data_IF_128995735206
#
_entry.id   IF_128995735206
#
_cell.length_a   1.000
_cell.length_b   1.000
_cell.length_c   1.000
_cell.angle_alpha   90.00
_cell.angle_beta   90.00
_cell.angle_gamma   90.00
#
_symmetry.space_group_name_H-M   'P 1'
#
loop_
_entity.id
_entity.type
_entity.pdbx_description
1 polymer ?
#
# COMPACT_ATOMS: atom_id res chain seq x y z
N UNK A 1 28.50 2.30 9.35
CA UNK A 1 26.74 2.33 9.77
C UNK A 1 27.41 3.16 10.54
N UNK A 2 26.41 4.02 11.49
CA UNK A 2 25.98 4.44 12.56
C UNK A 2 25.37 3.44 13.64
N UNK A 3 26.46 3.58 14.78
CA UNK A 3 26.13 2.36 15.63
C UNK A 3 25.15 2.28 16.49
N UNK A 4 24.87 3.32 16.75
CA UNK A 4 23.10 3.84 17.43
C UNK A 4 22.27 5.18 16.50
N UNK A 5 21.51 4.93 16.69
CA UNK A 5 20.19 6.36 15.88
C UNK A 5 18.52 5.90 16.74
N UNK A 6 18.12 6.70 16.52
CA UNK A 6 16.54 6.49 16.47
C UNK A 6 15.82 6.56 14.56
N UNK A 7 15.06 6.17 15.14
CA UNK A 7 14.00 6.19 14.11
C UNK A 7 12.71 5.64 13.90
N UNK A 8 12.10 6.31 13.02
CA UNK A 8 10.39 6.66 13.03
C UNK A 8 9.79 6.46 11.83
N UNK A 9 8.87 5.30 11.86
CA UNK A 9 7.83 5.61 11.02
C UNK A 9 5.91 5.58 11.43
N UNK A 10 5.43 5.72 10.21
CA UNK A 10 3.76 5.84 10.86
C UNK A 10 3.11 5.29 10.22
N UNK A 11 1.79 5.11 10.67
CA UNK A 11 0.98 4.42 9.55
C UNK A 11 -0.51 4.93 10.17
N UNK A 12 -1.24 5.34 9.12
CA UNK A 12 -2.41 4.93 9.19
C UNK A 12 -3.56 4.30 8.78
N UNK A 13 -5.32 4.29 9.78
CA UNK A 13 -6.34 3.00 9.66
C UNK A 13 -7.02 2.99 8.09
N UNK A 14 -7.49 2.04 7.69
CA UNK A 14 -8.76 2.09 6.44
C UNK A 14 -9.64 3.35 6.78
N UNK A 15 -9.79 4.16 8.13
CA UNK A 15 -10.43 5.42 7.98
C UNK A 15 -10.18 6.53 7.93
N UNK A 16 -8.69 6.69 7.89
CA UNK A 16 -7.91 7.99 7.33
C UNK A 16 -8.51 8.26 6.18
N UNK A 17 -8.99 9.73 6.07
CA UNK A 17 -9.46 10.56 4.92
C UNK A 17 -8.89 9.89 3.50
N UNK A 18 -7.25 10.11 3.53
CA UNK A 18 -6.84 9.70 2.37
C UNK A 18 -6.68 8.28 1.54
N UNK A 19 -6.67 7.20 2.97
CA UNK A 19 -7.03 5.79 3.08
C UNK A 19 -8.48 5.61 2.81
N UNK A 20 -9.67 5.86 3.11
CA UNK A 20 -10.86 5.89 2.43
C UNK A 20 -10.77 6.50 1.06
N UNK A 21 -10.07 7.45 0.25
CA UNK A 21 -9.93 7.74 -1.03
C UNK A 21 -9.49 6.60 -1.70
N UNK A 22 -8.20 6.28 -1.08
CA UNK A 22 -7.12 4.92 -1.49
C UNK A 22 -8.00 3.88 -2.20
N UNK A 23 -8.92 2.98 -1.03
CA UNK A 23 -9.88 2.15 -1.29
C UNK A 23 -10.80 2.46 -1.73
N UNK A 24 -11.28 3.98 -1.73
CA UNK A 24 -12.60 3.47 -3.19
C UNK A 24 -11.80 3.53 -4.73
N UNK A 25 -10.41 4.18 -5.01
CA UNK A 25 -10.07 4.36 -6.16
C UNK A 25 -9.84 2.95 -6.58
N UNK A 26 -9.39 2.19 -5.86
CA UNK A 26 -9.07 0.63 -5.99
C UNK A 26 -10.10 -0.17 -6.00
N UNK A 27 -11.08 -0.17 -5.45
CA UNK A 27 -12.21 -0.75 -5.49
C UNK A 27 -12.70 -0.69 -6.78
N UNK A 28 -12.67 1.14 -7.58
CA UNK A 28 -13.06 0.70 -9.01
C UNK A 28 -12.59 0.32 -9.57
N UNK A 29 -11.00 0.19 -9.62
CA UNK A 29 -9.87 -0.67 -10.12
C UNK A 29 -10.22 -1.85 -10.76
N UNK A 30 -10.96 -2.69 -8.88
CA UNK A 30 -11.06 -3.95 -9.12
C UNK A 30 -12.44 -4.45 -9.48
N UNK A 31 -13.50 -3.35 -9.50
CA UNK A 31 -14.56 -3.16 -10.40
C UNK A 31 -14.73 -3.83 -12.30
N UNK A 32 -13.32 -2.52 -12.38
CA UNK A 32 -13.16 -2.91 -13.87
C UNK A 32 -13.05 -3.94 -14.53
N UNK A 33 -11.51 -4.51 -13.73
CA UNK A 33 -11.07 -5.64 -14.07
C UNK A 33 -11.75 -6.46 -13.91
N UNK A 34 -13.09 -6.75 -13.32
CA UNK A 34 -13.71 -7.75 -12.73
C UNK A 34 -14.78 -8.05 -14.22
N UNK A 35 -15.15 -6.97 -14.75
CA UNK A 35 -15.75 -6.71 -15.91
C UNK A 35 -14.71 -7.47 -17.62
N UNK A 36 -13.53 -6.66 -17.58
CA UNK A 36 -12.35 -6.65 -18.31
C UNK A 36 -10.78 -6.69 -17.47
N UNK A 37 -10.48 -8.12 -17.80
CA UNK A 37 -9.17 -7.85 -17.15
C UNK A 37 -8.09 -7.19 -17.87
N UNK A 38 -8.33 -6.89 -18.67
CA UNK A 38 -7.33 -5.77 -19.69
C UNK A 38 -8.48 -4.15 -19.60
N UNK A 39 -8.48 -4.03 -18.69
CA UNK A 39 -9.78 -2.66 -18.55
C UNK A 39 -8.52 -1.73 -18.49
N UNK A 40 -8.01 -0.25 -18.76
CA UNK A 40 -7.50 0.76 -18.33
C UNK A 40 -7.91 1.66 -17.44
N UNK A 41 -7.58 1.73 -16.21
CA UNK A 41 -7.65 2.57 -15.23
C UNK A 41 -6.87 3.53 -14.69
N UNK A 42 -7.42 4.84 -14.41
CA UNK A 42 -6.70 5.81 -13.75
C UNK A 42 -7.84 6.33 -13.02
N UNK A 43 -7.99 6.08 -11.85
CA UNK A 43 -9.43 6.68 -11.20
C UNK A 43 -9.07 7.31 -10.03
N UNK A 44 -8.99 8.76 -9.32
CA UNK A 44 -8.92 9.46 -8.85
C UNK A 44 -9.59 9.44 -7.68
N UNK A 45 -10.03 9.64 -6.27
CA UNK A 45 -11.08 9.75 -5.34
C UNK A 45 -10.80 11.01 -4.73
N UNK A 46 -11.45 11.93 -4.51
CA UNK A 46 -11.56 13.29 -3.22
C UNK A 46 -12.49 12.51 -2.46
N UNK A 47 -12.26 12.66 -0.86
CA UNK A 47 -13.34 13.05 0.05
C UNK A 47 -13.58 14.12 0.79
N UNK A 48 -14.26 14.37 1.45
CA UNK A 48 -14.67 15.44 2.60
C UNK A 48 -16.03 15.47 2.99
N UNK A 49 -15.94 16.38 3.74
CA UNK A 49 -17.39 16.42 4.33
C UNK A 49 -18.88 16.09 3.50
N UNK A 50 -19.66 14.83 3.41
CA UNK A 50 -20.63 14.58 2.93
C UNK A 50 -20.17 14.42 1.93
N UNK A 51 -19.10 14.14 0.97
CA UNK A 51 -18.47 14.27 -0.45
C UNK A 51 -17.65 12.96 -0.45
N UNK A 52 -18.22 12.56 -2.14
CA UNK A 52 -17.04 11.62 -3.03
C UNK A 52 -17.21 12.28 -4.20
N UNK A 53 -16.05 12.21 -4.48
CA UNK A 53 -15.55 12.63 -6.59
C UNK A 53 -14.36 11.72 -6.43
N UNK A 54 -15.08 11.08 -7.92
CA UNK A 54 -13.95 10.56 -8.83
C UNK A 54 -14.23 11.24 -9.70
N UNK A 55 -12.61 11.43 -9.82
CA UNK A 55 -12.05 11.98 -11.52
C UNK A 55 -10.95 11.06 -11.88
N UNK A 56 -11.11 11.10 -13.54
CA UNK A 56 -9.90 10.57 -14.01
C UNK A 56 -10.54 9.75 -15.82
N UNK A 57 -9.37 8.54 -16.18
CA UNK A 57 -9.90 7.99 -17.27
C UNK A 57 -10.00 6.73 -17.06
N UNK A 58 -10.92 6.17 -18.19
CA UNK A 58 -11.41 4.23 -18.14
C UNK A 58 -11.10 4.33 -19.62
N UNK A 59 -10.96 3.02 -19.73
CA UNK A 59 -11.30 2.10 -20.89
C UNK A 59 -11.42 0.65 -20.52
N UNK A 60 -12.35 -0.37 -20.99
CA UNK A 60 -12.57 -1.13 -21.07
C UNK A 60 -13.97 -2.00 -21.68
N UNK A 61 -13.83 -3.39 -21.97
CA UNK A 61 -15.00 -3.55 -22.76
C UNK A 61 -16.33 -3.79 -21.48
N UNK A 62 -17.84 -3.23 -22.40
CA UNK A 62 -18.78 -3.10 -21.22
C UNK A 62 -18.29 -2.81 -20.08
N UNK A 63 -18.32 -1.40 -20.13
CA UNK A 63 -17.97 -0.47 -19.12
C UNK A 63 -18.19 0.96 -20.09
N UNK A 64 -17.34 1.17 -20.99
CA UNK A 64 -17.60 2.40 -21.52
C UNK A 64 -17.53 2.80 -23.04
N UNK A 65 -18.03 3.17 -23.75
CA UNK A 65 -17.76 3.41 -25.44
C UNK A 65 -16.55 4.81 -25.38
N UNK A 66 -15.92 4.61 -26.80
CA UNK A 66 -15.06 5.49 -26.94
C UNK A 66 -16.01 7.09 -27.10
N UNK A 67 -17.20 6.77 -27.62
CA UNK A 67 -18.10 8.31 -27.14
C UNK A 67 -18.33 8.80 -26.00
N UNK A 68 -17.99 7.73 -24.49
CA UNK A 68 -17.99 8.22 -23.22
C UNK A 68 -19.24 7.98 -22.85
N UNK A 69 -20.03 7.44 -23.27
CA UNK A 69 -21.09 6.69 -23.64
C UNK A 69 -21.09 5.85 -22.10
N UNK A 70 -21.62 5.23 -20.87
CA UNK A 70 -21.71 4.49 -20.16
C UNK A 70 -22.20 3.16 -20.36
N UNK A 71 -21.94 1.88 -20.47
CA UNK A 71 -22.98 0.66 -20.68
C UNK A 71 -23.58 0.73 -19.80
N UNK A 72 -24.92 -0.06 -19.84
CA UNK A 72 -25.75 -0.38 -19.16
C UNK A 72 -25.78 -0.66 -17.71
N UNK A 73 -26.05 0.31 -16.72
CA UNK A 73 -26.22 -0.42 -15.19
C UNK A 73 -24.80 -0.13 -14.48
N UNK A 74 -23.80 0.42 -15.29
CA UNK A 74 -22.57 0.76 -14.91
C UNK A 74 -22.06 2.09 -14.16
N UNK A 75 -22.95 3.06 -14.23
CA UNK A 75 -23.12 3.79 -13.23
C UNK A 75 -23.63 4.02 -11.82
N UNK A 76 -24.82 3.31 -11.85
CA UNK A 76 -24.70 2.55 -10.72
C UNK A 76 -24.06 1.40 -9.60
N UNK A 77 -23.40 0.62 -10.66
CA UNK A 77 -22.31 -0.06 -9.95
C UNK A 77 -21.35 0.65 -9.14
N UNK A 78 -20.87 1.62 -9.98
CA UNK A 78 -19.85 2.76 -9.69
C UNK A 78 -20.12 3.59 -8.29
N UNK A 79 -21.39 3.72 -7.91
CA UNK A 79 -22.18 4.10 -6.64
C UNK A 79 -21.80 3.46 -5.76
N UNK A 80 -22.48 2.14 -6.33
CA UNK A 80 -23.31 1.18 -5.27
C UNK A 80 -21.87 0.54 -5.05
N UNK A 81 -20.28 0.35 -5.32
CA UNK A 81 -19.34 0.19 -4.87
C UNK A 81 -18.77 1.36 -3.74
N UNK A 82 -18.84 2.73 -4.35
CA UNK A 82 -18.29 3.65 -3.54
C UNK A 82 -19.10 3.58 -2.06
N UNK A 83 -20.48 4.02 -1.84
CA UNK A 83 -20.99 3.64 -1.07
C UNK A 83 -20.76 2.32 0.04
N UNK A 84 -20.50 1.20 -0.74
CA UNK A 84 -20.08 -0.26 -0.09
C UNK A 84 -18.75 -0.11 0.75
N UNK A 85 -17.91 0.36 0.00
CA UNK A 85 -16.48 0.42 0.60
C UNK A 85 -16.81 1.72 1.71
N UNK A 86 -17.06 2.90 1.80
CA UNK A 86 -17.81 3.94 3.16
C UNK A 86 -17.97 3.22 3.99
N UNK A 87 -19.15 2.44 3.59
CA UNK A 87 -19.96 1.29 4.40
C UNK A 87 -19.02 0.11 5.24
N UNK A 88 -18.44 -0.47 4.37
CA UNK A 88 -17.46 -1.34 4.84
C UNK A 88 -16.54 -0.97 6.17
N UNK A 89 -15.67 0.24 5.75
CA UNK A 89 -15.18 0.97 6.86
C UNK A 89 -15.83 1.51 8.11
N UNK A 90 -16.97 1.77 7.71
CA UNK A 90 -18.40 1.71 8.97
C UNK A 90 -18.39 3.44 9.24
N UNK A 91 -18.02 3.98 8.25
CA UNK A 91 -18.55 5.54 8.44
C UNK A 91 -20.31 5.90 8.00
N UNK A 92 -20.73 6.30 9.58
CA UNK A 92 -21.81 6.59 9.86
C UNK A 92 -22.50 7.65 10.44
N UNK A 93 -21.17 8.67 10.76
CA UNK A 93 -21.56 9.78 11.38
C UNK A 93 -21.91 10.89 10.48
N UNK A 94 -22.92 11.82 11.11
CA UNK A 94 -23.27 13.29 10.67
C UNK A 94 -22.86 13.81 9.18
N UNK A 95 -21.21 13.99 9.67
CA UNK A 95 -20.78 14.45 8.55
C UNK A 95 -19.84 13.43 7.52
N UNK A 96 -20.18 12.20 7.82
CA UNK A 96 -19.69 11.54 6.29
C UNK A 96 -20.51 10.24 6.74
N UNK A 97 -21.53 9.99 5.76
CA UNK A 97 -22.16 8.79 6.04
C UNK A 97 -22.43 7.78 4.82
N UNK A 98 -22.66 6.32 4.43
CA UNK A 98 -22.16 6.00 3.53
C UNK A 98 -23.86 6.17 2.65
N UNK A 99 -25.01 6.12 3.37
CA UNK A 99 -26.29 6.51 2.38
C UNK A 99 -26.28 7.69 2.07
N UNK A 100 -26.29 8.56 2.73
CA UNK A 100 -26.42 10.18 2.85
C UNK A 100 -25.22 10.61 2.27
N UNK A 101 -23.93 10.46 1.91
CA UNK A 101 -22.95 11.10 1.09
C UNK A 101 -23.88 11.69 -0.29
N UNK A 102 -23.15 13.13 -1.01
CA UNK A 102 -23.39 13.18 -2.40
C UNK A 102 -22.15 12.80 -3.16
N UNK A 103 -22.33 12.24 -4.37
CA UNK A 103 -21.48 11.11 -5.14
C UNK A 103 -21.25 11.55 -6.77
N UNK A 104 -20.26 12.23 -7.29
CA UNK A 104 -19.72 12.84 -8.24
C UNK A 104 -19.19 11.50 -8.99
N UNK A 105 -19.55 11.53 -10.30
CA UNK A 105 -18.53 10.77 -11.06
C UNK A 105 -17.98 11.66 -12.36
N UNK A 106 -16.86 11.62 -12.40
CA UNK A 106 -16.18 12.38 -13.13
C UNK A 106 -15.63 11.37 -14.28
N UNK A 107 -15.72 10.48 -13.89
CA UNK A 107 -14.74 9.37 -14.80
C UNK A 107 -15.01 9.63 -16.65
N UNK A 108 -14.10 9.46 -17.31
CA UNK A 108 -14.23 9.83 -18.67
C UNK A 108 -13.46 8.71 -19.72
N UNK A 109 -13.52 8.91 -20.99
CA UNK A 109 -12.78 7.89 -21.52
C UNK A 109 -11.00 8.37 -21.52
N UNK A 110 -10.72 6.97 -21.85
CA UNK A 110 -9.21 7.38 -22.21
C UNK A 110 -8.88 8.00 -23.55
N UNK A 111 -7.88 9.25 -23.13
CA UNK A 111 -7.49 9.82 -24.41
C UNK A 111 -6.75 8.33 -25.38
N UNK A 112 -7.41 8.65 -26.96
CA UNK A 112 -6.84 8.13 -28.00
C UNK A 112 -4.84 8.20 -28.08
N UNK A 113 -4.65 8.79 -27.79
CA UNK A 113 -3.17 9.36 -28.26
C UNK A 113 -2.33 8.30 -26.74
N UNK A 114 -3.13 8.56 -25.60
CA UNK A 114 -2.54 7.82 -24.96
C UNK A 114 -2.69 6.26 -25.16
N UNK A 115 -3.69 5.57 -25.54
CA UNK A 115 -3.37 4.56 -26.25
C UNK A 115 -2.50 4.27 -27.05
N UNK A 116 -2.29 4.97 -28.12
CA UNK A 116 -1.38 5.03 -29.42
C UNK A 116 0.08 4.15 -28.59
N UNK A 117 0.69 5.16 -27.38
CA UNK A 117 2.02 4.80 -26.91
C UNK A 117 2.19 3.98 -26.55
N UNK A 118 1.19 3.47 -25.59
CA UNK A 118 0.96 2.30 -24.92
C UNK A 118 1.07 0.86 -25.24
N UNK A 119 0.02 0.38 -26.24
CA UNK A 119 -0.85 -0.50 -26.27
C UNK A 119 0.38 -1.21 -27.35
N UNK A 120 0.21 -2.84 -27.23
CA UNK A 120 1.05 -3.71 -28.58
C UNK A 120 0.37 -3.64 -29.78
N UNK A 121 1.28 -3.25 -30.73
CA UNK A 121 0.69 -3.18 -32.51
C UNK A 121 1.77 -3.85 -33.33
N UNK A 122 1.47 -5.40 -33.78
CA UNK A 122 2.45 -5.27 -35.04
C UNK A 122 3.29 -6.13 -33.77
N UNK A 123 4.72 -5.98 -34.34
CA UNK A 123 6.01 -7.00 -33.31
C UNK A 123 6.43 -5.82 -32.06
N UNK A 124 5.52 -5.17 -31.97
CA UNK A 124 6.28 -3.87 -30.69
C UNK A 124 5.34 -4.78 -29.05
N UNK A 125 6.37 -5.07 -28.35
CA UNK A 125 5.51 -5.40 -27.18
C UNK A 125 4.55 -3.74 -26.67
N UNK A 126 3.95 -4.48 -25.56
CA UNK A 126 3.24 -3.36 -24.64
C UNK A 126 4.38 -2.21 -23.54
N UNK A 127 4.70 -0.66 -24.27
CA UNK A 127 5.40 0.16 -23.87
C UNK A 127 4.63 0.59 -22.39
N UNK A 128 5.91 0.56 -21.36
CA UNK A 128 5.57 1.83 -20.35
C UNK A 128 4.41 3.08 -20.70
N UNK A 129 3.47 3.06 -19.88
CA UNK A 129 2.57 4.13 -19.86
C UNK A 129 2.81 5.54 -19.71
N UNK A 130 4.06 5.75 -18.84
CA UNK A 130 4.78 6.83 -18.60
C UNK A 130 6.00 7.13 -17.97
N UNK A 131 6.89 7.32 -18.31
CA UNK A 131 8.63 7.07 -17.28
C UNK A 131 8.41 7.67 -16.10
N UNK A 132 9.18 6.47 -15.47
CA UNK A 132 9.37 7.02 -13.69
C UNK A 132 10.35 6.24 -12.88
N UNK A 133 10.80 6.32 -12.03
CA UNK A 133 11.67 5.20 -11.33
C UNK A 133 11.04 4.32 -10.24
N UNK A 134 10.83 2.86 -10.10
CA UNK A 134 10.32 2.57 -9.03
C UNK A 134 11.01 1.98 -8.40
N UNK A 135 10.71 1.82 -6.74
CA UNK A 135 11.94 1.10 -5.75
C UNK A 135 11.01 0.17 -4.97
N UNK A 136 12.20 -0.76 -4.79
CA UNK A 136 11.24 -2.55 -3.93
C UNK A 136 12.71 -1.93 -2.91
N UNK A 137 12.03 -2.83 -1.47
CA UNK A 137 12.67 -2.54 -0.81
C UNK A 137 12.72 -4.15 0.06
N UNK A 138 13.69 -4.68 0.87
CA UNK A 138 13.20 -6.09 2.04
C UNK A 138 14.29 -5.44 2.89
N UNK A 139 14.53 -5.58 4.43
CA UNK A 139 15.23 -5.94 5.13
C UNK A 139 14.79 -7.34 6.21
N UNK A 140 16.04 -7.76 7.27
CA UNK A 140 15.80 -8.92 7.90
C UNK A 140 15.29 -8.16 9.43
N UNK A 141 14.79 -7.00 9.33
CA UNK A 141 13.99 -6.87 10.52
C UNK A 141 13.05 -7.51 11.51
N UNK A 142 12.03 -7.71 10.95
CA UNK A 142 10.85 -8.26 11.05
C UNK A 142 10.54 -9.62 9.96
N UNK A 143 9.82 -10.47 10.96
CA UNK A 143 9.58 -11.68 10.00
C UNK A 143 8.79 -11.60 8.54
N UNK A 144 8.32 -10.50 8.02
CA UNK A 144 7.44 -10.31 7.21
C UNK A 144 8.57 -9.15 5.83
N UNK A 145 9.70 -8.89 6.80
CA UNK A 145 10.90 -8.80 5.82
C UNK A 145 10.74 -7.00 5.75
N UNK A 146 10.40 -6.60 6.40
CA UNK A 146 9.93 -5.04 6.27
C UNK A 146 10.84 -4.31 7.70
N UNK A 147 10.75 -3.09 7.22
CA UNK A 147 10.88 -2.15 8.44
C UNK A 147 10.41 -2.20 9.23
N UNK A 148 11.45 -2.61 11.06
CA UNK A 148 10.03 -2.28 11.92
C UNK A 148 9.50 -1.81 12.56
N UNK A 149 9.75 -0.17 12.17
CA UNK A 149 8.80 0.89 12.89
C UNK A 149 7.43 1.19 11.78
N UNK A 150 7.76 0.66 10.48
CA UNK A 150 6.34 0.96 9.73
C UNK A 150 5.53 -0.59 10.44
N UNK A 151 6.35 -1.46 9.89
CA UNK A 151 5.32 -2.92 10.22
C UNK A 151 4.78 -3.08 11.50
N UNK A 152 5.12 -2.64 13.08
CA UNK A 152 4.54 -2.13 14.05
C UNK A 152 3.48 -1.15 14.21
N UNK A 153 3.79 0.05 12.96
CA UNK A 153 2.92 0.90 13.02
C UNK A 153 1.69 0.49 12.56
N UNK A 154 1.76 -0.47 11.07
CA UNK A 154 0.60 -1.18 10.43
C UNK A 154 -0.50 -2.47 11.11
N UNK A 155 0.01 -2.83 12.04
CA UNK A 155 0.13 -4.00 12.65
C UNK A 155 -0.65 -3.39 13.69
N UNK A 156 -0.30 -2.46 14.66
CA UNK A 156 -1.32 -1.66 15.85
C UNK A 156 -2.68 -1.09 15.53
N UNK A 157 -2.88 -0.63 14.16
CA UNK A 157 -3.65 -0.08 13.65
C UNK A 157 -4.93 -1.28 12.89
N UNK A 158 -4.06 -2.28 12.52
CA UNK A 158 -4.81 -3.63 11.91
C UNK A 158 -5.67 -4.29 12.89
N UNK A 159 -4.82 -4.39 14.06
CA UNK A 159 -5.37 -4.89 15.15
C UNK A 159 -6.66 -3.84 16.34
N UNK A 160 -6.57 -2.90 15.82
CA UNK A 160 -7.76 -1.49 16.62
C UNK A 160 -9.03 -1.91 15.39
N UNK A 161 -8.56 -2.17 14.16
CA UNK A 161 -9.72 -1.87 12.82
C UNK A 161 -10.52 -3.55 13.39
N UNK A 162 -9.56 -4.34 13.64
CA UNK A 162 -10.02 -5.93 13.79
C UNK A 162 -11.09 -6.14 14.79
N UNK A 163 -10.66 -5.10 16.01
CA UNK A 163 -11.03 -5.44 17.61
C UNK A 163 -12.45 -4.34 17.14
N UNK A 164 -12.82 -3.24 16.32
CA UNK A 164 -13.44 -2.09 16.29
C UNK A 164 -14.77 -2.96 15.26
N UNK A 165 -14.27 -3.61 14.30
CA UNK A 165 -15.04 -4.50 13.44
C UNK A 165 -15.81 -5.70 14.33
N UNK A 166 -15.02 -6.52 15.19
CA UNK A 166 -15.83 -7.73 15.78
C UNK A 166 -16.47 -7.30 17.03
N UNK A 167 -16.89 -5.60 17.41
CA UNK A 167 -17.51 -5.33 18.67
C UNK A 167 -16.77 -5.82 19.84
N UNK A 168 -15.04 -6.15 19.65
CA UNK A 168 -14.24 -6.19 20.89
C UNK A 168 -14.15 -4.77 21.56
N UNK A 169 -13.99 -3.98 20.54
CA UNK A 169 -13.88 -2.50 21.02
C UNK A 169 -14.80 -1.59 20.65
N UNK A 170 -15.85 -1.51 20.95
CA UNK A 170 -16.70 -0.68 20.19
C UNK A 170 -16.96 0.68 20.75
N UNK A 171 -15.64 1.08 21.16
CA UNK A 171 -15.76 2.79 21.57
C UNK A 171 -14.76 2.94 20.60
N UNK A 172 -14.25 2.67 19.49
CA UNK A 172 -13.59 3.10 18.41
C UNK A 172 -14.58 3.12 17.40
N UNK A 173 -13.85 4.33 16.42
CA UNK A 173 -14.05 4.91 15.77
C UNK A 173 -13.47 4.61 14.20
N UNK A 174 -13.68 5.16 13.26
CA UNK A 174 -12.87 4.54 12.40
C UNK A 174 -11.39 5.06 11.68
N UNK A 175 -11.22 6.22 12.29
CA UNK A 175 -9.76 6.98 12.13
C UNK A 175 -9.31 7.14 12.67
N UNK A 176 -7.64 6.35 12.68
CA UNK A 176 -6.55 6.39 13.58
C UNK A 176 -5.37 6.08 12.94
N UNK A 177 -4.30 6.98 13.72
CA UNK A 177 -3.12 7.00 13.94
C UNK A 177 -2.20 6.75 14.20
N UNK A 178 -1.01 5.97 13.67
CA UNK A 178 0.12 5.58 14.98
C UNK A 178 1.44 5.85 14.36
N UNK A 179 2.52 5.87 15.42
CA UNK A 179 3.40 6.12 14.71
C UNK A 179 4.88 5.95 15.87
N UNK A 180 5.58 4.51 15.39
CA UNK A 180 6.38 3.99 16.45
C UNK A 180 7.73 4.25 16.16
N UNK A 181 9.03 4.90 17.14
CA UNK A 181 10.16 5.15 16.72
C UNK A 181 10.52 4.09 17.94
N UNK A 182 11.66 3.58 17.32
CA UNK A 182 12.85 2.84 17.58
C UNK A 182 14.29 3.06 18.22
N UNK A 183 15.31 2.48 18.47
CA UNK A 183 16.30 2.86 18.99
C UNK A 183 16.72 1.53 17.94
N UNK A 184 17.72 1.61 17.37
CA UNK A 184 18.74 0.47 16.65
C UNK A 184 20.39 0.76 16.94
N UNK A 185 20.27 -0.33 17.13
CA UNK A 185 21.90 -0.63 17.28
C UNK A 185 22.77 -1.73 16.90
N UNK A 186 23.34 -0.98 16.20
CA UNK A 186 24.47 -2.38 15.26
C UNK A 186 23.20 -2.68 13.75
N UNK A 187 22.43 -1.93 13.51
CA UNK A 187 21.42 -2.22 12.22
C UNK A 187 20.02 -2.69 12.76
N UNK A 188 20.20 -3.36 14.20
CA UNK A 188 18.92 -4.02 14.16
C UNK A 188 18.05 -3.03 15.95
N UNK A 189 16.56 -3.31 15.65
CA UNK A 189 16.11 -2.72 16.58
C UNK A 189 16.76 -3.57 18.11
N UNK A 190 16.25 -2.38 19.01
CA UNK A 190 16.83 -2.60 20.22
C UNK A 190 16.07 -1.94 21.52
N UNK A 191 14.98 -1.04 20.64
CA UNK A 191 14.30 -0.45 22.05
C UNK A 191 13.10 0.57 21.54
N UNK A 192 12.00 0.21 21.67
CA UNK A 192 10.81 1.03 21.25
C UNK A 192 10.85 2.69 22.56
N UNK A 193 11.17 3.27 21.64
CA UNK A 193 11.26 4.25 22.84
C UNK A 193 10.23 5.66 23.25
N UNK A 194 9.49 5.71 21.38
CA UNK A 194 7.96 6.55 22.10
C UNK A 194 6.86 5.71 21.22
N UNK A 195 5.81 5.43 21.17
CA UNK A 195 4.63 5.16 20.35
C UNK A 195 3.51 6.22 20.95
N UNK A 196 2.81 6.56 19.45
CA UNK A 196 1.90 7.65 19.34
C UNK A 196 0.83 6.84 19.12
N UNK A 197 -0.40 7.34 19.35
CA UNK A 197 -1.48 6.49 18.70
C UNK A 197 -2.70 7.44 18.91
N UNK A 198 -3.53 8.04 17.88
CA UNK A 198 -4.42 9.01 17.87
C UNK A 198 -5.57 8.30 17.13
N UNK A 199 -6.56 7.96 17.82
CA UNK A 199 -8.01 7.09 17.74
C UNK A 199 -8.78 7.96 17.89
N UNK A 200 -9.87 8.07 16.77
CA UNK A 200 -11.28 8.52 16.78
C UNK A 200 -11.75 7.50 17.85
N UNK A 201 -12.79 8.43 18.52
CA UNK A 201 -13.83 7.41 19.71
C UNK A 201 -15.34 8.01 19.90
N UNK A 202 -16.16 7.02 20.31
CA UNK A 202 -17.69 7.98 20.64
C UNK A 202 -17.12 8.45 21.58
N UNK A 203 -18.30 9.52 21.98
CA UNK A 203 -18.83 10.45 22.79
C UNK A 203 -18.29 10.41 24.09
N UNK A 204 -17.50 10.63 25.15
CA UNK A 204 -16.97 10.91 26.32
C UNK A 204 -15.89 9.77 26.74
N UNK A 205 -14.81 9.29 25.51
CA UNK A 205 -13.68 8.65 25.89
C UNK A 205 -12.61 9.46 25.61
N UNK A 206 -12.91 10.69 26.50
CA UNK A 206 -11.74 11.97 26.54
C UNK A 206 -11.12 12.70 27.25
N UNK A 207 -11.95 12.14 28.75
CA UNK A 207 -11.80 12.34 29.75
C UNK A 207 -12.12 11.08 30.57
N UNK A 208 -12.25 11.03 32.35
CA UNK A 208 -12.35 9.91 33.41
C UNK A 208 -11.86 8.77 33.13
N UNK A 209 -12.92 7.86 33.77
CA UNK A 209 -12.79 6.47 33.37
C UNK A 209 -12.57 6.20 31.80
N UNK A 210 -13.62 6.28 31.09
CA UNK A 210 -13.63 6.21 29.66
C UNK A 210 -12.16 6.03 29.00
N UNK A 211 -11.71 7.39 29.08
CA UNK A 211 -10.17 7.99 28.76
C UNK A 211 -9.59 6.81 29.05
N UNK A 212 -9.31 6.93 30.49
CA UNK A 212 -8.37 5.94 31.22
C UNK A 212 -8.21 3.93 30.32
N UNK A 213 -9.86 3.66 29.89
CA UNK A 213 -10.00 2.65 29.49
C UNK A 213 -9.32 2.39 28.31
N UNK A 214 -9.98 3.48 27.43
CA UNK A 214 -8.91 3.76 26.00
C UNK A 214 -7.51 3.52 25.73
N UNK A 215 -6.65 4.43 26.74
CA UNK A 215 -5.55 4.26 27.16
C UNK A 215 -5.05 2.51 27.72
N UNK A 216 -5.62 2.42 28.26
CA UNK A 216 -5.52 0.85 29.15
C UNK A 216 -5.48 -0.04 27.64
N UNK A 217 -6.61 -0.07 26.82
CA UNK A 217 -6.56 -0.85 25.44
C UNK A 217 -5.56 -0.51 24.66
N UNK A 218 -5.39 1.12 24.55
CA UNK A 218 -4.42 0.81 23.43
C UNK A 218 -2.70 -0.03 23.65
N UNK A 219 -2.49 0.25 24.75
CA UNK A 219 -1.37 -0.20 25.87
C UNK A 219 -1.28 -2.03 25.25
N UNK A 220 -2.07 -2.28 25.53
CA UNK A 220 -2.80 -3.91 25.46
C UNK A 220 -2.50 -4.08 24.06
N UNK A 221 -2.84 -3.46 22.70
CA UNK A 221 -2.62 -3.71 21.49
C UNK A 221 -1.15 -3.42 21.22
N UNK A 222 -0.85 -2.49 21.94
CA UNK A 222 0.92 -2.35 21.57
C UNK A 222 1.93 -3.65 22.11
N UNK A 223 1.87 -4.30 23.37
CA UNK A 223 1.70 -4.96 24.07
C UNK A 223 1.75 -6.13 23.47
N UNK A 224 0.75 -6.66 22.83
CA UNK A 224 0.19 -7.68 21.70
C UNK A 224 0.78 -7.77 20.77
N UNK A 225 1.50 -6.49 20.04
CA UNK A 225 2.08 -6.58 18.47
C UNK A 225 3.49 -6.06 18.61
N UNK A 226 3.94 -5.32 19.70
CA UNK A 226 5.77 -5.51 19.40
C UNK A 226 5.62 -6.38 20.56
N UNK A 227 7.23 -6.77 20.11
CA UNK A 227 7.83 -7.86 20.65
C UNK A 227 8.51 -7.27 22.30
N UNK A 228 8.46 -8.16 23.31
CA UNK A 228 8.50 -8.13 24.78
C UNK A 228 9.22 -7.31 24.94
N UNK A 229 10.81 -7.68 24.34
CA UNK A 229 11.81 -7.50 24.19
C UNK A 229 12.10 -6.05 24.24
N UNK A 230 11.70 -5.43 23.30
CA UNK A 230 11.63 -4.02 22.85
C UNK A 230 10.67 -3.20 23.82
N UNK A 231 10.01 -3.69 24.48
CA UNK A 231 8.88 -2.76 25.32
C UNK A 231 9.70 -2.67 26.79
N UNK A 232 9.56 -1.57 27.60
CA UNK A 232 10.39 -1.42 28.20
C UNK A 232 9.54 -0.16 29.49
N UNK A 233 9.33 -0.03 30.53
CA UNK A 233 8.98 0.82 31.56
C UNK A 233 9.63 2.76 31.46
N UNK A 234 10.66 2.46 29.98
CA UNK A 234 11.39 3.60 29.56
C UNK A 234 10.68 4.12 28.15
N UNK A 235 9.52 3.23 27.49
CA UNK A 235 9.12 3.12 26.45
C UNK A 235 8.13 4.63 26.61
N UNK A 236 7.99 5.38 26.20
CA UNK A 236 7.04 6.68 26.24
C UNK A 236 5.49 6.93 25.26
N UNK A 237 4.38 6.51 25.81
CA UNK A 237 2.92 6.26 24.99
C UNK A 237 2.62 8.15 25.01
N UNK A 238 2.58 7.94 24.13
CA UNK A 238 1.14 9.37 23.49
C UNK A 238 0.18 8.94 22.67
N UNK A 239 -0.70 8.73 23.58
CA UNK A 239 -2.62 8.37 23.43
C UNK A 239 -3.66 9.34 23.05
N UNK A 240 -3.92 9.52 22.14
CA UNK A 240 -5.31 11.13 22.01
C UNK A 240 -4.20 12.02 22.98
N UNK A 241 -2.81 12.70 22.73
CA UNK A 241 -2.24 13.49 23.29
C UNK A 241 -2.87 15.38 23.57
N UNK A 242 -3.89 14.98 22.51
CA UNK A 242 -4.87 16.59 22.02
C UNK A 242 -6.22 16.60 23.00
N UNK A 243 -6.37 15.60 23.76
CA UNK A 243 -7.74 15.34 24.28
C UNK A 243 -8.50 14.28 23.56
N UNK A 244 -9.75 15.07 23.23
CA UNK A 244 -11.09 14.72 22.25
C UNK A 244 -10.33 14.37 20.48
N UNK A 245 -11.04 13.06 20.50
CA UNK A 245 -10.89 13.07 19.08
C UNK A 245 -12.37 12.35 18.34
N UNK A 246 -13.72 13.09 18.15
CA UNK A 246 -14.83 12.58 17.87
C UNK A 246 -15.41 12.75 16.70
N UNK A 247 -14.76 13.83 15.93
CA UNK A 247 -14.82 13.59 14.62
C UNK A 247 -13.37 13.44 13.94
N UNK A 248 -13.19 12.57 13.03
CA UNK A 248 -12.64 11.96 12.23
C UNK A 248 -12.80 12.18 10.79
N UNK A 249 -11.96 11.28 10.36
CA UNK A 249 -12.27 10.72 8.37
C UNK A 249 -12.62 11.71 7.57
N UNK A 250 -12.99 11.85 6.38
CA UNK A 250 -13.41 12.81 5.38
C UNK A 250 -14.24 13.95 5.97
N UNK A 251 -15.01 14.05 7.19
CA UNK A 251 -15.54 15.19 7.80
C UNK A 251 -14.53 15.85 8.84
N UNK A 252 -13.58 15.11 8.96
CA UNK A 252 -12.61 16.26 9.65
C UNK A 252 -11.59 16.94 8.89
N UNK A 253 -11.06 16.17 7.59
CA UNK A 253 -10.03 16.70 6.86
C UNK A 253 -10.17 15.98 5.39
N UNK A 254 -9.92 16.67 4.95
CA UNK A 254 -10.14 16.41 3.21
C UNK A 254 -9.08 14.99 3.00
N UNK A 255 -9.57 13.56 1.68
CA UNK A 255 -8.96 12.68 1.33
C UNK A 255 -8.62 13.02 -0.15
N UNK A 256 -7.30 12.43 -0.82
CA UNK A 256 -6.95 12.23 -2.02
C UNK A 256 -6.09 10.87 -2.01
N UNK A 257 -6.06 10.40 -3.07
CA UNK A 257 -5.81 9.30 -3.86
C UNK A 257 -4.26 9.55 -3.48
N UNK A 258 -3.66 8.39 -3.07
CA UNK A 258 -1.97 8.51 -3.45
C UNK A 258 -1.56 9.70 -2.45
N UNK A 259 -1.82 10.49 -1.26
CA UNK A 259 -1.63 11.37 -0.58
C UNK A 259 -0.89 10.12 0.90
N UNK A 260 -0.80 9.31 0.62
CA UNK A 260 -0.07 8.52 1.71
C UNK A 260 1.29 7.35 1.42
N UNK A 261 1.88 7.54 0.21
CA UNK A 261 2.67 6.82 -0.56
C UNK A 261 3.81 6.47 0.40
N UNK A 262 4.36 7.30 1.04
CA UNK A 262 5.30 6.26 2.16
C UNK A 262 4.37 5.88 2.98
N UNK A 263 3.57 5.55 3.70
CA UNK A 263 2.76 5.12 4.66
C UNK A 263 2.01 3.64 3.93
N UNK A 264 1.86 3.57 2.34
CA UNK A 264 1.80 2.27 1.83
C UNK A 264 2.90 1.70 1.34
N UNK A 265 4.09 1.84 1.07
CA UNK A 265 5.98 1.65 1.34
C UNK A 265 6.10 1.05 1.98
N UNK A 266 7.70 2.00 2.17
CA UNK A 266 8.85 1.46 3.50
C UNK A 266 8.55 2.66 4.69
N UNK A 267 7.83 3.44 4.67
CA UNK A 267 8.03 4.44 5.97
C UNK A 267 8.78 4.97 5.87
N UNK A 268 9.64 5.60 4.91
CA UNK A 268 10.65 6.04 5.53
C UNK A 268 12.53 5.38 5.03
N UNK A 269 12.13 4.02 5.62
CA UNK A 269 13.42 3.22 5.63
C UNK A 269 14.29 3.06 4.21
N UNK A 270 13.30 3.55 3.06
CA UNK A 270 13.51 2.87 1.41
C UNK A 270 13.92 4.40 0.69
N UNK A 271 13.87 4.63 -0.37
CA UNK A 271 13.05 5.55 -1.54
C UNK A 271 12.08 5.28 -2.03
N UNK A 272 11.27 6.29 -2.45
CA UNK A 272 10.58 6.68 -2.99
C UNK A 272 10.29 6.79 -4.68
N UNK A 273 9.90 6.79 -5.58
CA UNK A 273 10.12 7.17 -7.12
C UNK A 273 8.66 7.93 -7.18
N UNK A 274 7.86 8.50 -6.34
CA UNK A 274 6.64 9.50 -6.38
C UNK A 274 5.37 8.92 -6.83
N UNK A 275 5.68 7.99 -7.14
CA UNK A 275 4.24 7.28 -8.09
C UNK A 275 3.49 6.85 -7.04
N UNK A 276 1.95 7.33 -7.09
CA UNK A 276 0.42 6.69 -5.92
C UNK A 276 0.67 5.02 -6.45
N UNK A 277 -0.08 4.31 -5.97
CA UNK A 277 -0.46 2.84 -6.70
C UNK A 277 -1.83 3.12 -7.14
N UNK A 278 -2.55 3.48 -5.46
CA UNK A 278 -4.36 3.05 -5.69
C UNK A 278 -4.96 3.98 -6.87
N UNK A 279 -6.04 3.67 -7.79
CA UNK A 279 -6.29 3.72 -8.15
C UNK A 279 -5.65 3.72 -10.01
N UNK A 280 -4.48 2.77 -9.79
CA UNK A 280 -4.26 2.73 -10.92
C UNK A 280 -4.48 1.11 -11.36
N UNK A 281 -4.68 0.76 -12.70
CA UNK A 281 -4.51 -0.60 -13.19
C UNK A 281 -2.89 -0.99 -13.02
N UNK A 282 -2.95 -2.48 -13.57
CA UNK A 282 -1.55 -2.82 -13.25
C UNK A 282 -0.57 -2.51 -14.69
N UNK A 283 -1.14 -2.07 -15.53
CA UNK A 283 -0.50 -1.11 -16.62
C UNK A 283 0.08 -0.39 -16.46
N UNK A 284 0.17 0.26 -15.45
CA UNK A 284 0.95 1.74 -14.88
C UNK A 284 2.23 0.70 -14.04
N UNK A 285 3.08 1.31 -14.65
CA UNK A 285 4.35 0.95 -14.02
C UNK A 285 4.68 1.08 -12.73
N UNK A 286 4.37 2.56 -12.44
CA UNK A 286 4.08 2.75 -10.91
C UNK A 286 3.99 1.57 -9.79
N UNK A 287 2.88 1.00 -10.25
CA UNK A 287 2.07 0.40 -9.38
C UNK A 287 3.36 -1.12 -9.45
N UNK A 288 2.67 -1.94 -10.78
CA UNK A 288 3.43 -3.00 -11.30
C UNK A 288 4.68 -3.01 -11.29
N UNK A 289 5.62 -1.88 -11.13
CA UNK A 289 6.90 -2.15 -10.95
C UNK A 289 7.58 -2.16 -9.47
N UNK A 290 6.79 -1.14 -8.98
CA UNK A 290 7.12 -1.03 -7.67
C UNK A 290 6.46 -2.56 -6.61
N UNK A 291 5.84 -3.52 -7.50
CA UNK A 291 5.44 -4.53 -6.92
C UNK A 291 6.34 -5.73 -7.52
N UNK A 292 7.13 -5.71 -8.13
CA UNK A 292 7.86 -6.85 -8.77
C UNK A 292 9.25 -6.47 -8.52
N UNK A 293 9.58 -5.08 -7.92
CA UNK A 293 10.64 -4.90 -7.28
C UNK A 293 10.68 -4.72 -5.40
N UNK A 294 9.51 -4.95 -5.09
CA UNK A 294 9.77 -5.49 -3.75
C UNK A 294 10.07 -6.92 -3.60
N UNK A 295 9.50 -7.68 -4.53
CA UNK A 295 9.15 -8.85 -5.00
C UNK A 295 10.40 -9.46 -4.93
N UNK A 296 11.38 -9.14 -5.39
CA UNK A 296 12.78 -9.18 -5.87
C UNK A 296 13.81 -9.37 -4.61
N UNK A 297 13.31 -7.61 -4.02
CA UNK A 297 14.07 -7.31 -3.10
C UNK A 297 14.32 -8.36 -1.68
N UNK A 298 12.74 -8.70 -1.63
CA UNK A 298 12.13 -9.81 -0.32
C UNK A 298 12.97 -11.32 -0.98
N UNK A 299 12.89 -11.83 -1.69
CA UNK A 299 14.05 -13.18 -2.17
C UNK A 299 15.06 -13.01 -2.18
N UNK A 300 15.12 -11.78 -2.33
CA UNK A 300 16.88 -11.29 -2.05
C UNK A 300 17.48 -11.94 -0.58
N UNK A 301 16.85 -11.00 0.32
CA UNK A 301 17.20 -11.42 1.84
C UNK A 301 16.39 -12.60 2.11
N UNK A 302 15.42 -13.01 1.71
CA UNK A 302 15.11 -14.50 2.10
C UNK A 302 16.02 -15.46 1.75
N UNK A 303 16.30 -15.58 0.57
CA UNK A 303 17.65 -15.94 0.36
C UNK A 303 18.92 -16.32 0.96
N UNK A 304 18.95 -15.49 2.33
CA UNK A 304 20.07 -15.16 2.67
C UNK A 304 21.21 -14.47 1.93
N UNK A 305 21.13 -13.48 0.88
CA UNK A 305 21.74 -13.27 0.03
C UNK A 305 22.15 -12.26 0.81
N UNK A 306 21.97 -11.20 1.20
CA UNK A 306 21.72 -10.15 2.01
C UNK A 306 20.52 -9.73 3.13
N UNK A 307 21.14 -9.22 4.13
CA UNK A 307 20.12 -8.46 5.61
C UNK A 307 19.13 -7.71 5.20
N UNK A 308 19.48 -6.47 3.89
CA UNK A 308 18.92 -5.27 3.52
C UNK A 308 19.10 -5.62 1.87
N UNK A 309 18.21 -5.03 0.81
CA UNK A 309 18.62 -5.03 -0.07
C UNK A 309 17.22 -3.89 -1.04
N UNK A 310 17.51 -3.18 -1.65
CA UNK A 310 16.54 -2.09 -2.42
C UNK A 310 17.22 -2.25 -3.97
N UNK A 311 15.76 -2.39 -4.91
CA UNK A 311 16.00 -2.63 -5.97
C UNK A 311 15.41 -1.33 -6.93
N UNK A 312 15.76 -0.61 -7.61
CA UNK A 312 15.63 0.13 -8.61
C UNK A 312 15.08 0.15 -10.11
N UNK A 313 13.73 0.21 -10.52
CA UNK A 313 13.79 -0.15 -12.16
C UNK A 313 13.37 1.33 -12.65
N UNK A 314 13.80 1.56 -13.62
CA UNK A 314 13.35 2.75 -14.24
C UNK A 314 12.89 2.77 -15.54
N UNK A 315 11.61 3.48 -16.40
CA UNK A 315 11.22 3.38 -17.48
C UNK A 315 11.23 4.16 -17.93
N UNK A 316 11.28 4.69 -19.73
CA UNK A 316 10.99 5.80 -20.41
C UNK A 316 9.81 5.48 -20.91
N UNK A 317 8.95 6.07 -21.20
CA UNK A 317 7.38 6.27 -21.86
C UNK A 317 7.31 5.77 -23.16
N UNK A 318 6.41 5.01 -23.45
CA UNK A 318 6.55 4.12 -24.82
C UNK A 318 7.68 2.46 -24.78
N UNK A 319 8.68 2.61 -23.93
CA UNK A 319 9.33 1.67 -23.85
C UNK A 319 9.39 0.58 -23.32
N UNK A 320 8.94 -0.34 -23.69
CA UNK A 320 8.82 -1.82 -23.31
C UNK A 320 9.88 -2.82 -22.11
N UNK A 321 10.78 -2.27 -22.53
CA UNK A 321 12.51 -2.43 -21.60
C UNK A 321 12.56 -1.74 -20.35
N UNK A 322 13.12 -2.04 -19.34
CA UNK A 322 13.39 -0.99 -18.34
C UNK A 322 14.60 -0.40 -19.06
N UNK A 323 15.12 0.71 -18.40
CA UNK A 323 15.81 1.49 -18.86
C UNK A 323 17.74 0.89 -18.05
N UNK A 324 16.88 0.58 -16.84
CA UNK A 324 17.90 0.07 -15.58
C UNK A 324 17.29 -0.85 -14.75
N UNK A 325 17.82 -1.46 -13.89
CA UNK A 325 18.44 -2.48 -13.11
C UNK A 325 18.98 -2.18 -12.34
N UNK A 326 19.09 -1.65 -11.22
CA UNK A 326 20.11 -1.71 -9.67
C UNK A 326 19.78 -2.10 -8.45
N UNK A 327 20.79 -2.79 -7.92
CA UNK A 327 20.77 -3.38 -6.58
C UNK A 327 21.74 -2.80 -5.95
N UNK A 328 21.20 -2.98 -4.94
CA UNK A 328 22.15 -2.06 -3.23
C UNK A 328 22.05 -3.08 -2.26
N UNK A 329 22.78 -3.56 -1.94
CA UNK A 329 22.76 -4.52 -0.63
C UNK A 329 22.77 -3.89 0.66
N UNK A 330 23.49 -2.29 0.49
CA UNK A 330 23.97 -2.00 1.76
C UNK A 330 25.00 -2.51 2.07
N UNK A 331 25.83 -3.14 1.86
CA UNK A 331 26.98 -3.67 2.08
C UNK A 331 26.96 -4.57 3.11
N UNK A 332 25.51 -5.31 2.74
CA UNK A 332 25.15 -6.37 3.51
C UNK A 332 25.42 -7.67 2.62
N UNK A 333 25.48 -7.49 1.39
CA UNK A 333 25.43 -8.50 0.26
C UNK A 333 26.60 -9.87 0.89
N UNK A 334 26.30 -11.17 0.78
CA UNK A 334 26.91 -11.91 0.61
C UNK A 334 27.91 -12.48 -0.61
N UNK A 335 27.27 -11.43 -1.62
CA UNK A 335 28.13 -11.44 -2.65
C UNK A 335 28.19 -10.07 -3.81
N UNK A 336 28.85 -9.51 -4.52
CA UNK A 336 27.94 -8.64 -5.01
C UNK A 336 27.33 -8.19 -5.66
N UNK A 337 26.60 -6.99 -5.68
CA UNK A 337 25.63 -6.45 -6.12
C UNK A 337 25.28 -6.45 -7.29
N UNK A 338 26.58 -6.53 -8.69
CA UNK A 338 26.35 -6.77 -10.05
C UNK A 338 26.16 -8.25 -10.28
N UNK A 339 26.47 -9.58 -9.23
CA UNK A 339 26.28 -11.00 -9.50
C UNK A 339 24.61 -10.87 -9.29
N UNK A 340 24.07 -10.02 -7.98
CA UNK A 340 22.75 -10.34 -8.04
C UNK A 340 22.04 -9.79 -9.25
N UNK A 341 22.13 -8.86 -9.58
CA UNK A 341 21.66 -7.97 -10.94
C UNK A 341 21.53 -9.33 -11.74
N UNK A 342 22.67 -9.94 -11.77
CA UNK A 342 23.07 -10.59 -13.21
C UNK A 342 22.48 -12.43 -13.25
N UNK A 343 22.47 -12.31 -11.84
CA UNK A 343 21.42 -13.83 -11.56
C UNK A 343 20.07 -13.30 -11.68
N UNK A 344 19.47 -12.03 -11.22
CA UNK A 344 18.12 -11.99 -11.76
C UNK A 344 17.77 -11.51 -13.35
N UNK A 345 18.50 -11.30 -13.99
CA UNK A 345 18.03 -11.44 -15.74
C UNK A 345 18.82 -12.61 -16.05
N UNK A 346 19.11 -13.57 -15.75
CA UNK A 346 18.96 -14.91 -16.04
C UNK A 346 17.78 -16.22 -15.39
N UNK A 347 17.15 -15.81 -14.87
CA UNK A 347 15.93 -16.60 -14.23
C UNK A 347 15.02 -16.74 -15.14
N UNK A 348 15.13 -17.87 -15.86
CA UNK A 348 13.80 -17.47 -16.91
C UNK A 348 12.56 -17.55 -16.45
N UNK A 349 12.16 -18.02 -15.21
CA UNK A 349 11.23 -18.14 -14.21
C UNK A 349 10.49 -16.89 -14.59
N UNK A 350 11.67 -15.92 -14.44
CA UNK A 350 10.88 -14.39 -13.73
C UNK A 350 10.59 -13.60 -15.20
N UNK A 351 10.77 -14.31 -15.98
CA UNK A 351 10.61 -13.73 -17.59
C UNK A 351 11.27 -12.38 -17.71
N UNK A 352 10.86 -11.22 -18.48
CA UNK A 352 11.32 -10.45 -18.90
C UNK A 352 10.13 -8.86 -17.75
N UNK A 353 11.10 -7.96 -17.26
CA UNK A 353 10.56 -6.68 -16.60
C UNK A 353 10.01 -5.97 -17.33
N UNK A 354 9.11 -5.96 -18.17
CA UNK A 354 8.54 -4.99 -19.03
C UNK A 354 7.06 -5.17 -18.94
N UNK A 355 5.98 -4.61 -18.16
CA UNK A 355 4.96 -3.84 -18.05
C UNK A 355 3.92 -5.48 -18.22
N UNK A 356 3.95 -5.89 -19.65
CA UNK A 356 3.15 -7.00 -19.54
C UNK A 356 3.68 -8.35 -19.02
N UNK A 357 5.15 -8.70 -18.55
CA UNK A 357 6.21 -9.40 -18.26
C UNK A 357 5.92 -9.33 -16.93
N UNK A 358 5.55 -8.05 -16.47
CA UNK A 358 5.69 -8.43 -14.90
C UNK A 358 4.19 -8.70 -14.11
N UNK A 359 3.16 -8.31 -15.17
CA UNK A 359 1.98 -8.19 -15.13
C UNK A 359 1.45 -9.75 -15.15
N UNK A 360 1.89 -10.78 -16.14
CA UNK A 360 1.59 -11.96 -16.30
C UNK A 360 2.40 -12.90 -15.07
N UNK A 361 3.39 -12.29 -15.07
CA UNK A 361 5.05 -13.07 -14.09
C UNK A 361 3.64 -13.81 -12.13
N UNK A 362 3.32 -11.78 -12.09
CA UNK A 362 2.64 -11.55 -10.51
C UNK A 362 1.09 -11.78 -10.78
N UNK A 363 0.57 -12.23 -11.89
CA UNK A 363 -1.03 -12.35 -12.04
C UNK A 363 -1.81 -10.82 -11.60
N UNK A 364 -1.01 -10.00 -11.87
CA UNK A 364 -2.03 -8.95 -11.79
C UNK A 364 -3.36 -8.31 -12.30
N UNK A 365 -3.90 -9.11 -13.49
CA UNK A 365 -4.60 -8.72 -14.09
C UNK A 365 -6.59 -9.34 -13.52
N UNK A 366 -6.16 -8.64 -12.14
CA UNK A 366 -7.23 -9.84 -11.63
C UNK A 366 -8.34 -8.62 -10.73
N UNK A 367 -9.28 -8.62 -9.70
CA UNK A 367 -9.34 -7.80 -8.47
C UNK A 367 -9.04 -8.16 -7.69
N UNK A 368 -8.11 -7.72 -7.37
CA UNK A 368 -6.89 -8.46 -6.15
C UNK A 368 -6.63 -6.64 -5.30
N UNK A 369 -6.78 -5.47 -5.81
CA UNK A 369 -6.49 -4.32 -5.35
C UNK A 369 -6.74 -3.56 -4.03
N UNK A 370 -8.07 -3.46 -3.39
CA UNK A 370 -8.79 -2.91 -3.08
C UNK A 370 -7.84 -3.37 -1.35
N UNK A 371 -7.74 -4.57 -1.34
CA UNK A 371 -7.29 -5.10 0.29
C UNK A 371 -5.68 -4.40 0.20
N UNK A 372 -5.15 -3.94 -0.71
CA UNK A 372 -3.92 -3.26 -0.68
C UNK A 372 -4.18 -1.73 0.02
N UNK A 373 -5.15 -0.95 -0.16
CA UNK A 373 -5.17 0.36 0.01
C UNK A 373 -4.96 0.89 1.50
N UNK A 374 -5.20 -0.17 2.14
CA UNK A 374 -4.96 0.04 3.93
C UNK A 374 -3.86 -0.75 3.85
N UNK A 375 -3.02 -0.30 5.34
CA UNK A 375 -1.91 -1.39 6.28
C UNK A 375 -0.98 -1.39 5.00
N UNK A 376 -0.66 -0.77 4.32
CA UNK A 376 0.41 -0.64 3.43
C UNK A 376 0.19 -2.00 2.21
N UNK A 377 1.28 -1.86 1.23
CA UNK A 377 1.22 -2.73 0.30
C UNK A 377 1.61 -3.73 -0.14
N UNK A 378 3.27 -3.55 1.24
CA UNK A 378 4.16 -4.56 1.48
C UNK A 378 3.96 -5.08 2.67
N UNK A 379 4.58 -6.36 3.29
CA UNK A 379 4.40 -6.61 4.79
C UNK A 379 3.73 -7.59 4.71
N UNK A 380 2.64 -7.94 3.52
CA UNK A 380 1.35 -8.47 4.00
C UNK A 380 1.45 -10.01 3.57
N UNK A 381 0.85 -11.05 4.40
CA UNK A 381 1.03 -12.43 3.59
C UNK A 381 0.22 -12.42 2.68
N UNK A 382 0.97 -13.73 1.46
CA UNK A 382 0.28 -13.46 0.21
C UNK A 382 -0.52 -15.33 0.50
N UNK A 383 -1.69 -15.05 -0.39
CA UNK A 383 -2.92 -15.30 0.14
C UNK A 383 -3.62 -15.84 -0.88
N UNK A 384 -3.67 -16.71 -1.41
CA UNK A 384 -4.88 -17.15 -2.93
C UNK A 384 -3.72 -16.41 -3.92
N UNK A 385 -4.84 -15.05 -4.49
CA UNK A 385 -4.55 -14.29 -5.42
C UNK A 385 -4.11 -12.55 -4.79
N UNK A 386 -4.31 -12.63 -3.59
CA UNK A 386 -3.35 -11.90 -2.67
C UNK A 386 -2.31 -11.58 -2.77
N UNK A 387 -1.74 -10.35 -2.93
CA UNK A 387 -0.47 -9.67 -2.08
C UNK A 387 0.75 -10.54 -3.11
N UNK A 388 0.66 -11.28 -4.63
CA UNK A 388 1.87 -11.75 -5.11
C UNK A 388 3.12 -11.85 -5.10
N UNK A 389 3.04 -10.42 -4.63
CA UNK A 389 4.70 -9.73 -4.75
C UNK A 389 5.39 -10.24 -3.63
N UNK A 390 4.49 -10.50 -2.32
CA UNK A 390 5.13 -11.17 -1.00
C UNK A 390 5.78 -12.68 -1.06
N UNK A 391 5.37 -13.41 -2.97
CA UNK A 391 5.96 -15.08 -2.04
C UNK A 391 7.23 -14.70 -2.75
N UNK A 392 8.19 -15.72 -1.80
CA UNK A 392 9.44 -16.10 -1.56
C UNK A 392 9.85 -17.11 -2.55
N UNK A 393 9.27 -17.59 -3.61
CA UNK A 393 9.42 -18.80 -4.63
C UNK A 393 10.90 -18.66 -5.23
N UNK A 394 11.37 -17.38 -5.24
CA UNK A 394 12.65 -16.91 -5.84
C UNK A 394 13.70 -17.71 -5.56
N UNK A 395 13.99 -17.78 -4.23
CA UNK A 395 14.88 -18.16 -3.55
C UNK A 395 15.35 -19.33 -4.17
N UNK A 396 15.35 -20.35 -4.30
CA UNK A 396 16.11 -21.73 -4.87
C UNK A 396 16.60 -21.09 -6.61
N UNK A 397 15.76 -20.40 -7.03
CA UNK A 397 16.50 -20.15 -8.52
C UNK A 397 17.10 -18.91 -8.56
N UNK A 398 17.20 -18.14 -7.62
CA UNK A 398 18.47 -17.05 -6.87
C UNK A 398 19.89 -17.65 -6.47
N UNK A 399 19.57 -18.70 -5.84
CA UNK A 399 20.74 -19.53 -5.09
C UNK A 399 22.14 -20.49 -5.93
N UNK A 400 20.55 -21.00 -7.22
CA UNK A 400 21.79 -21.43 -8.92
C UNK A 400 21.86 -20.96 -9.36
N UNK A 401 21.26 -19.97 -9.88
CA UNK A 401 22.23 -18.62 -10.97
C UNK A 401 23.49 -18.12 -10.08
N UNK A 402 23.54 -17.89 -8.93
CA UNK A 402 24.61 -17.76 -7.79
C UNK A 402 25.68 -19.04 -7.82
N UNK A 403 25.69 -19.98 -7.80
CA UNK A 403 26.42 -21.17 -7.81
C UNK A 403 26.43 -21.53 -5.83
N UNK A 404 25.09 -21.44 -5.66
CA UNK A 404 24.84 -21.59 -3.80
C UNK A 404 23.90 -22.33 -3.35
#
# INVERSE_FOLDING_TARGET
MRSSYLFTSESVSEGHPDKVADQISDAIVDLFLSKDPEARVACETMTTTQLVVLAGEIRGKGIMDEAGNWAPGVKDEIEATVRKVVKDIGYEQSGFHWETLNFYNNLHPQSAHIAQGVDASGNKDEGAGDQGIMFGFACDETPDLMPATLDYSHKILERMAADRHAGAAPFLEPDTKSQVTLRFENGKPSAATAIVVSTQHKPGYDSGEKDAQLKAYVKQVVADVIPAALLSDETVYHINPTGSFEIGGPDGDAGLTGRKIIVDTYGGAAPHGGGAFSGKDPTKVDRSAAYITRYLAKNIVAAGLAKRCTIQLAYAIGVSEPLSLYVDTHGTGVVGDDAIETAIKSIGKLGKLTPRGIRTHLGLNKPIYRPTAAYGHFGRKAEGDFFPWERTDLVTDLKAALGR
#
